data_IF_598845696578
#
_entry.id   IF_598845696578
#
_cell.length_a   1.000
_cell.length_b   1.000
_cell.length_c   1.000
_cell.angle_alpha   90.00
_cell.angle_beta   90.00
_cell.angle_gamma   90.00
#
_symmetry.space_group_name_H-M   'P 1'
#
loop_
_entity.id
_entity.type
_entity.pdbx_description
1 polymer ?
#
# COMPACT_ATOMS: atom_id res chain seq x y z
N UNK A 1 2.24 -3.90 -14.26
CA UNK A 1 1.54 -5.24 -15.38
C UNK A 1 0.34 -5.82 -14.64
N UNK A 2 -0.85 -5.93 -14.95
CA UNK A 2 -1.76 -6.71 -14.13
C UNK A 2 -2.60 -6.58 -15.06
N UNK A 3 -3.51 -7.58 -14.37
CA UNK A 3 -5.03 -8.33 -15.60
C UNK A 3 -6.32 -7.54 -14.89
N UNK A 4 -6.33 -6.23 -14.12
CA UNK A 4 -6.98 -5.39 -13.50
C UNK A 4 -7.07 -4.02 -14.00
N UNK A 5 -8.78 -3.79 -14.74
CA UNK A 5 -8.86 -2.43 -14.72
C UNK A 5 -9.88 -1.85 -14.23
N UNK A 6 -9.85 -0.85 -13.13
CA UNK A 6 -10.97 -0.21 -12.98
C UNK A 6 -11.69 1.04 -13.61
N UNK A 7 -12.97 0.71 -13.70
CA UNK A 7 -13.85 1.25 -14.40
C UNK A 7 -14.82 2.25 -13.78
N UNK A 8 -14.53 3.42 -14.75
CA UNK A 8 -15.30 4.72 -13.89
C UNK A 8 -16.60 5.27 -14.51
N UNK A 9 -17.72 4.41 -14.48
CA UNK A 9 -19.28 4.72 -15.09
C UNK A 9 -19.57 5.83 -14.63
N UNK A 10 -19.15 7.03 -15.45
CA UNK A 10 -19.62 8.58 -14.37
C UNK A 10 -21.23 8.72 -14.59
N UNK A 11 -21.97 8.15 -15.91
CA UNK A 11 -23.41 8.51 -15.61
C UNK A 11 -24.05 7.92 -14.56
N UNK A 12 -23.52 6.67 -13.74
CA UNK A 12 -24.27 5.87 -13.05
C UNK A 12 -23.46 6.31 -11.74
N UNK A 13 -22.49 7.00 -11.67
CA UNK A 13 -21.67 6.99 -10.17
C UNK A 13 -20.94 5.80 -9.53
N UNK A 14 -20.34 4.98 -10.46
CA UNK A 14 -19.96 3.59 -9.95
C UNK A 14 -18.52 3.89 -10.66
N UNK A 15 -17.52 2.80 -9.38
CA UNK A 15 -16.34 2.66 -10.49
C UNK A 15 -16.63 1.12 -9.61
N UNK A 16 -16.04 0.33 -10.65
CA UNK A 16 -16.33 -1.51 -10.60
C UNK A 16 -14.88 -1.87 -10.77
N UNK A 17 -14.13 -2.80 -10.53
CA UNK A 17 -13.05 -3.44 -11.03
C UNK A 17 -13.48 -4.86 -12.14
N UNK A 18 -12.41 -4.26 -13.32
CA UNK A 18 -12.56 -5.68 -14.16
C UNK A 18 -11.31 -6.41 -14.21
N UNK A 19 -11.60 -7.84 -13.92
CA UNK A 19 -10.36 -8.77 -13.85
C UNK A 19 -10.39 -9.61 -14.71
N UNK A 20 -9.80 -9.77 -15.92
CA UNK A 20 -9.36 -10.96 -17.02
C UNK A 20 -8.33 -10.84 -17.41
N UNK A 21 -7.08 -11.97 -17.77
CA UNK A 21 -6.15 -12.01 -18.20
C UNK A 21 -5.89 -11.54 -19.54
N UNK A 22 -6.67 -11.36 -20.48
CA UNK A 22 -6.69 -10.69 -21.79
C UNK A 22 -6.46 -9.45 -21.11
N UNK A 23 -6.61 -8.79 -20.42
CA UNK A 23 -6.26 -7.30 -19.88
C UNK A 23 -4.64 -7.42 -19.43
N UNK A 24 -3.94 -8.26 -19.22
CA UNK A 24 -2.99 -7.83 -18.86
C UNK A 24 -2.12 -7.71 -20.48
N UNK A 25 -1.09 -6.74 -20.14
CA UNK A 25 -0.78 -6.25 -21.60
C UNK A 25 0.73 -6.95 -21.79
N UNK A 26 1.25 -7.15 -23.02
CA UNK A 26 2.12 -7.80 -23.67
C UNK A 26 3.51 -7.38 -23.16
N UNK A 27 3.42 -5.80 -23.24
CA UNK A 27 4.51 -4.68 -23.11
C UNK A 27 4.24 -3.43 -22.02
N UNK A 28 4.90 -3.53 -21.31
CA UNK A 28 5.05 -2.00 -20.61
C UNK A 28 6.11 -0.94 -20.44
N UNK A 29 5.56 0.09 -21.35
CA UNK A 29 6.94 1.44 -21.87
C UNK A 29 7.25 2.13 -20.27
N UNK A 30 8.05 2.33 -19.46
CA UNK A 30 8.17 2.42 -18.00
C UNK A 30 9.34 4.25 -18.85
N UNK A 31 8.47 4.56 -19.62
CA UNK A 31 9.53 6.28 -19.73
C UNK A 31 9.07 7.42 -18.59
N UNK A 32 10.52 7.57 -17.78
CA UNK A 32 10.08 8.65 -16.81
C UNK A 32 9.83 9.87 -16.92
N UNK A 33 9.67 10.19 -18.58
CA UNK A 33 9.42 11.51 -18.75
C UNK A 33 8.09 12.06 -18.96
N UNK A 34 7.23 10.92 -18.61
CA UNK A 34 5.52 11.35 -18.58
C UNK A 34 4.96 11.61 -17.34
N UNK A 35 5.99 11.31 -16.20
CA UNK A 35 5.35 11.29 -14.83
C UNK A 35 6.22 12.73 -14.32
N UNK A 36 7.23 13.33 -15.13
CA UNK A 36 7.94 14.37 -14.15
C UNK A 36 7.11 15.85 -14.24
N UNK A 37 5.64 15.98 -14.66
CA UNK A 37 4.62 16.83 -14.49
C UNK A 37 3.43 16.53 -13.29
N UNK A 38 3.92 15.18 -13.25
CA UNK A 38 3.16 14.58 -11.69
C UNK A 38 2.93 15.78 -10.64
N UNK A 39 2.14 16.07 -9.95
CA UNK A 39 1.99 17.10 -9.02
C UNK A 39 2.70 16.18 -7.31
N UNK A 40 3.00 16.47 -6.60
CA UNK A 40 4.00 16.30 -5.60
C UNK A 40 3.02 15.43 -5.05
N UNK A 41 1.30 15.89 -4.61
CA UNK A 41 0.56 14.65 -4.00
C UNK A 41 0.41 13.30 -4.99
N UNK A 42 0.20 13.54 -6.41
CA UNK A 42 0.15 12.76 -7.05
C UNK A 42 1.53 11.42 -6.65
N UNK A 43 2.72 11.80 -6.92
CA UNK A 43 3.98 11.48 -6.42
C UNK A 43 3.93 10.65 -5.00
N UNK A 44 3.50 10.95 -4.07
CA UNK A 44 3.99 10.86 -2.59
C UNK A 44 2.75 9.56 -2.45
N UNK A 45 1.33 10.19 -2.99
CA UNK A 45 0.29 9.21 -2.70
C UNK A 45 0.37 7.99 -3.65
N UNK A 46 0.82 7.63 -4.90
CA UNK A 46 1.25 6.65 -5.51
C UNK A 46 2.21 5.66 -5.11
N UNK A 47 3.29 6.91 -4.93
CA UNK A 47 4.18 5.96 -4.65
C UNK A 47 4.10 5.20 -3.12
N UNK A 48 3.82 5.77 -2.28
CA UNK A 48 3.10 4.76 -1.12
C UNK A 48 2.24 3.80 -1.02
N UNK A 49 1.42 4.20 -2.34
CA UNK A 49 0.32 2.60 -2.66
C UNK A 49 1.30 2.10 -2.95
N UNK A 50 2.67 2.05 -3.94
CA UNK A 50 3.91 0.86 -4.45
C UNK A 50 4.15 0.29 -3.31
N UNK A 51 4.48 1.18 -2.05
CA UNK A 51 4.70 0.50 -0.88
C UNK A 51 4.04 -0.60 -0.40
N UNK A 52 2.60 -0.18 -0.31
CA UNK A 52 1.28 -0.93 0.32
C UNK A 52 1.02 -2.43 -1.13
N UNK A 53 1.62 -2.21 -2.09
CA UNK A 53 1.70 -3.24 -3.12
C UNK A 53 2.15 -4.22 -3.01
N UNK A 54 3.76 -3.84 -2.40
CA UNK A 54 4.18 -4.65 -1.88
C UNK A 54 4.98 -5.22 -0.85
N UNK A 55 3.94 -4.68 0.35
CA UNK A 55 3.88 -5.21 1.23
C UNK A 55 3.32 -5.93 1.12
N UNK A 56 1.76 -5.86 1.29
CA UNK A 56 1.05 -6.89 1.10
C UNK A 56 0.75 -7.89 0.32
N UNK A 57 1.55 -7.82 -1.01
CA UNK A 57 1.85 -9.38 -2.07
C UNK A 57 2.95 -9.75 -0.93
N UNK A 58 3.96 -9.44 -0.30
CA UNK A 58 5.18 -9.94 0.23
C UNK A 58 4.42 -11.30 1.19
N UNK A 59 3.55 -10.33 1.79
CA UNK A 59 2.78 -11.17 3.12
C UNK A 59 1.54 -12.36 2.71
N UNK A 60 1.08 -11.91 0.80
CA UNK A 60 -0.20 -12.53 0.70
C UNK A 60 0.14 -14.12 0.46
N UNK A 61 -1.51 -14.83 0.90
CA UNK A 61 -1.65 -16.21 1.03
C UNK A 61 -1.26 -16.66 -0.48
N UNK A 62 -0.90 -16.30 -1.45
CA UNK A 62 -0.47 -16.66 -2.88
C UNK A 62 0.54 -16.37 -2.88
N UNK A 63 1.32 -15.98 -1.97
CA UNK A 63 2.83 -15.36 -2.26
C UNK A 63 4.06 -16.33 -2.50
N UNK A 64 4.82 -15.69 -3.40
CA UNK A 64 6.59 -17.08 -3.80
C UNK A 64 7.35 -16.46 -3.98
N UNK A 65 8.35 -17.26 -4.07
CA UNK A 65 9.83 -16.87 -4.78
C UNK A 65 9.83 -15.73 -5.35
N UNK A 66 9.16 -15.77 -6.66
CA UNK A 66 9.16 -14.48 -7.80
C UNK A 66 8.45 -13.08 -7.40
N UNK A 67 6.87 -13.57 -6.60
CA UNK A 67 6.24 -12.30 -6.29
C UNK A 67 7.09 -11.54 -4.97
N UNK A 68 8.00 -12.56 -4.02
CA UNK A 68 8.48 -12.31 -3.15
C UNK A 68 10.49 -10.87 -3.61
N UNK A 69 10.37 -11.63 -4.65
CA UNK A 69 11.68 -11.35 -4.81
C UNK A 69 11.26 -9.51 -5.69
N UNK A 70 9.90 -9.38 -6.41
CA UNK A 70 10.06 -8.69 -6.60
C UNK A 70 9.53 -7.30 -5.49
N UNK A 71 8.46 -7.92 -5.06
CA UNK A 71 8.28 -6.78 -3.69
C UNK A 71 9.20 -6.26 -2.91
N UNK A 72 10.22 -7.54 -2.24
CA UNK A 72 11.81 -6.79 -1.65
C UNK A 72 12.39 -6.03 -2.40
N UNK A 73 12.62 -5.78 -3.89
CA UNK A 73 12.95 -4.92 -4.33
C UNK A 73 12.38 -3.45 -4.98
N UNK A 74 10.71 -3.62 -5.23
CA UNK A 74 10.20 -2.53 -4.84
C UNK A 74 10.04 -1.79 -3.24
N UNK A 75 10.15 -2.35 -2.53
CA UNK A 75 10.26 -1.86 -1.06
C UNK A 75 11.30 -1.05 -0.62
N UNK A 76 12.55 -1.66 -1.00
CA UNK A 76 13.84 -1.12 -1.12
C UNK A 76 14.08 -0.05 -2.18
N UNK A 77 13.53 -0.13 -3.11
CA UNK A 77 13.76 1.18 -4.15
C UNK A 77 12.72 2.55 -3.56
N UNK A 78 11.62 2.10 -3.08
CA UNK A 78 10.62 3.28 -2.59
C UNK A 78 10.93 3.79 -1.50
N UNK A 79 11.79 3.09 -0.46
CA UNK A 79 12.21 3.56 1.18
C UNK A 79 13.21 4.47 0.91
N UNK A 80 14.21 4.41 -0.56
CA UNK A 80 15.45 5.29 -0.92
C UNK A 80 15.16 6.66 -1.54
N UNK A 81 14.59 6.40 -2.97
CA UNK A 81 14.12 6.80 -4.01
C UNK A 81 12.74 7.88 -4.20
N UNK A 82 11.68 7.03 -3.22
CA UNK A 82 10.27 8.36 -3.44
C UNK A 82 9.93 9.29 -2.74
N UNK A 83 10.88 9.76 -1.75
CA UNK A 83 11.15 11.43 -1.55
C UNK A 83 11.84 12.25 -2.23
N UNK A 84 12.97 11.78 -2.75
CA UNK A 84 13.49 12.16 -3.68
C UNK A 84 12.38 12.59 -4.77
N UNK A 85 12.31 11.97 -5.64
CA UNK A 85 11.07 12.29 -6.51
C UNK A 85 10.11 13.20 -6.17
N UNK A 86 9.50 12.89 -4.90
CA UNK A 86 8.62 14.26 -3.93
C UNK A 86 9.21 15.48 -4.18
N UNK A 87 10.97 15.51 -4.08
CA UNK A 87 10.87 16.55 -4.00
C UNK A 87 11.71 17.16 -5.10
N UNK A 88 12.35 16.78 -6.06
CA UNK A 88 12.42 16.71 -7.03
C UNK A 88 11.77 15.74 -8.18
N UNK A 89 10.54 16.61 -8.66
CA UNK A 89 9.81 15.77 -9.86
C UNK A 89 10.44 15.88 -11.38
N UNK A 90 11.48 16.42 -11.52
CA UNK A 90 12.06 16.76 -13.06
C UNK A 90 13.45 15.72 -13.11
N UNK A 91 14.36 15.02 -11.76
CA UNK A 91 14.95 14.15 -11.55
C UNK A 91 14.54 12.73 -12.39
N UNK A 92 14.83 12.56 -13.40
CA UNK A 92 14.66 11.42 -14.33
C UNK A 92 14.95 10.50 -13.88
N UNK A 93 16.19 9.94 -13.04
CA UNK A 93 17.18 8.82 -12.72
C UNK A 93 15.74 8.47 -11.34
N UNK A 94 15.60 8.94 -10.33
CA UNK A 94 14.64 8.74 -9.55
C UNK A 94 13.26 8.19 -10.04
N UNK A 95 12.34 9.00 -11.06
CA UNK A 95 11.61 8.47 -11.34
C UNK A 95 11.93 7.54 -12.41
N UNK A 96 12.29 6.98 -12.44
CA UNK A 96 12.92 5.77 -13.53
C UNK A 96 13.05 4.40 -12.78
N UNK A 97 13.87 4.84 -11.56
CA UNK A 97 13.65 3.55 -10.40
C UNK A 97 12.22 3.59 -9.56
N UNK A 98 11.91 4.65 -9.79
CA UNK A 98 10.21 4.48 -9.04
C UNK A 98 9.22 4.06 -9.58
N UNK A 99 9.45 4.20 -11.14
CA UNK A 99 8.32 3.86 -11.98
C UNK A 99 8.62 2.18 -12.42
N UNK A 100 9.79 1.85 -12.54
CA UNK A 100 10.32 0.65 -12.62
C UNK A 100 9.41 -0.36 -11.40
N UNK A 101 9.66 0.17 -9.46
CA UNK A 101 9.25 -0.48 -8.65
C UNK A 101 7.78 -0.45 -8.75
N UNK A 102 7.33 0.46 -8.78
CA UNK A 102 6.16 0.58 -9.36
C UNK A 102 5.45 -0.94 -10.03
N UNK A 103 5.76 -0.94 -11.26
CA UNK A 103 5.98 -2.28 -12.58
C UNK A 103 6.42 -3.76 -11.72
N UNK A 104 7.07 -3.19 -11.29
CA UNK A 104 7.54 -4.86 -10.06
C UNK A 104 6.86 -5.28 -9.07
N UNK A 105 6.16 -4.12 -7.92
CA UNK A 105 5.06 -4.10 -7.40
C UNK A 105 4.31 -4.77 -7.64
N UNK A 106 3.59 -4.64 -9.11
CA UNK A 106 2.39 -4.56 -10.12
C UNK A 106 2.72 -5.79 -10.74
N UNK A 107 3.76 -6.51 -11.02
CA UNK A 107 3.71 -8.12 -11.31
C UNK A 107 3.73 -9.19 -10.11
N UNK A 108 3.77 -8.42 -8.57
CA UNK A 108 3.65 -9.14 -7.35
C UNK A 108 2.32 -9.04 -7.10
N UNK A 109 1.72 -8.05 -7.10
CA UNK A 109 0.41 -8.66 -6.18
C UNK A 109 -0.54 -8.91 -7.33
N UNK A 110 -0.25 -8.88 -8.76
CA UNK A 110 -1.32 -9.40 -9.79
C UNK A 110 -1.25 -11.15 -9.34
N UNK A 111 -0.31 -11.57 -8.96
CA UNK A 111 -0.22 -13.12 -8.96
C UNK A 111 -0.05 -13.08 -7.81
N UNK A 112 0.44 -12.80 -6.48
CA UNK A 112 0.52 -12.91 -5.17
C UNK A 112 -0.89 -12.26 -4.34
N UNK A 113 -1.92 -11.37 -4.60
CA UNK A 113 -2.89 -10.79 -4.77
C UNK A 113 -2.21 -9.80 -3.09
N UNK A 114 -3.82 -9.05 -2.89
CA UNK A 114 -3.22 -8.28 -1.64
C UNK A 114 -4.04 -8.28 -0.21
N UNK A 115 -4.42 -7.44 0.38
CA UNK A 115 -4.67 -7.97 1.69
C UNK A 115 -5.92 -6.95 2.24
N UNK A 116 -5.80 -6.65 3.65
CA UNK A 116 -6.69 -5.69 4.51
C UNK A 116 -6.43 -4.50 4.76
N UNK A 117 -5.42 -3.42 4.23
CA UNK A 117 -4.83 -2.17 3.43
C UNK A 117 -5.69 -2.03 2.67
N UNK A 118 -5.66 -2.46 1.82
CA UNK A 118 -6.14 -2.22 0.32
C UNK A 118 -7.64 -2.46 0.70
N UNK A 119 -8.35 -3.95 1.46
CA UNK A 119 -9.71 -3.77 1.60
C UNK A 119 -10.50 -2.54 2.78
N UNK A 120 -9.80 -2.26 3.40
CA UNK A 120 -10.30 -1.08 4.12
C UNK A 120 -10.18 -0.04 3.54
N UNK A 121 -9.14 0.53 2.51
CA UNK A 121 -8.99 1.80 1.79
C UNK A 121 -10.01 1.84 0.86
N UNK A 122 -10.35 0.67 0.03
CA UNK A 122 -11.14 1.25 -0.70
C UNK A 122 -12.33 1.94 -0.18
N UNK A 123 -12.76 1.56 1.11
CA UNK A 123 -13.88 1.72 2.32
C UNK A 123 -13.77 3.30 2.54
N UNK A 124 -12.28 3.41 2.66
CA UNK A 124 -12.33 5.01 2.52
C UNK A 124 -12.31 5.96 1.46
N UNK A 125 -11.68 5.39 0.36
CA UNK A 125 -12.21 6.25 -1.16
C UNK A 125 -14.06 6.12 -1.14
N UNK A 126 -14.75 5.01 -1.24
CA UNK A 126 -16.07 5.38 -1.29
C UNK A 126 -16.74 6.06 -0.33
N UNK A 127 -16.40 6.43 1.17
CA UNK A 127 -17.17 7.01 1.88
C UNK A 127 -16.59 8.12 1.78
N UNK A 128 -15.47 8.53 2.52
CA UNK A 128 -15.11 9.86 2.94
C UNK A 128 -13.80 10.76 1.49
N UNK A 129 -14.28 9.82 0.77
CA UNK A 129 -13.07 10.56 -1.09
C UNK A 129 -11.89 10.56 -1.12
N UNK A 130 -11.32 9.38 0.07
CA UNK A 130 -10.01 10.05 0.47
C UNK A 130 -9.10 9.41 -0.76
N UNK A 131 -8.22 10.03 -1.16
CA UNK A 131 -7.06 9.61 -2.25
C UNK A 131 -6.77 7.66 -2.12
N UNK A 132 -6.88 7.18 -2.92
CA UNK A 132 -5.98 5.55 -2.77
C UNK A 132 -4.98 5.40 -2.37
N UNK A 133 -4.29 5.93 -2.67
CA UNK A 133 -2.44 5.48 -2.48
C UNK A 133 -2.60 6.37 -0.64
N UNK A 134 -3.05 7.45 -0.15
CA UNK A 134 -3.00 8.08 0.51
C UNK A 134 -3.77 7.48 1.96
N UNK A 135 -4.83 6.48 1.62
CA UNK A 135 -5.75 5.98 2.37
C UNK A 135 -4.96 4.44 2.55
N UNK A 136 -4.71 4.18 1.67
CA UNK A 136 -3.30 2.82 2.08
C UNK A 136 -1.86 3.41 3.19
N UNK A 137 -1.78 4.25 2.68
CA UNK A 137 -0.11 4.88 3.39
C UNK A 137 -1.17 4.95 5.08
N UNK A 138 -1.86 6.00 5.24
CA UNK A 138 -2.73 6.22 6.79
C UNK A 138 -2.65 4.33 7.00
N UNK A 139 -3.03 3.21 6.43
CA UNK A 139 -3.55 2.16 6.97
C UNK A 139 -2.23 1.05 7.33
N UNK A 140 -1.41 1.53 6.24
CA UNK A 140 -0.39 0.23 6.28
C UNK A 140 0.85 0.21 7.39
N UNK A 141 0.69 1.61 8.33
CA UNK A 141 1.44 0.96 9.77
C UNK A 141 1.00 -0.09 10.55
N UNK A 142 -0.26 0.24 10.57
CA UNK A 142 -1.17 -0.69 11.53
C UNK A 142 -1.03 -1.90 11.04
N UNK A 143 -1.09 -2.17 9.80
CA UNK A 143 -1.72 -3.26 9.05
C UNK A 143 -0.35 -4.23 8.95
N UNK A 144 0.83 -3.34 8.22
CA UNK A 144 2.11 -4.12 8.96
C UNK A 144 2.54 -4.69 10.64
N UNK A 145 2.26 -3.66 10.98
CA UNK A 145 2.26 -4.20 12.43
C UNK A 145 1.25 -5.35 12.81
N UNK A 146 -0.44 -5.55 12.81
CA UNK A 146 -1.09 -6.03 13.06
C UNK A 146 -0.65 -7.97 12.38
N UNK A 147 -0.33 -8.10 10.98
CA UNK A 147 0.23 -8.72 10.62
C UNK A 147 1.54 -9.56 11.08
N UNK A 148 2.14 -9.10 11.43
CA UNK A 148 3.43 -9.39 12.29
C UNK A 148 3.13 -9.81 13.63
N UNK A 149 2.39 -9.08 14.14
CA UNK A 149 1.90 -10.00 15.17
C UNK A 149 1.06 -10.77 15.55
N UNK A 150 0.48 -11.83 14.37
CA UNK A 150 -0.64 -12.71 13.93
C UNK A 150 0.13 -14.04 13.47
N UNK A 151 1.23 -13.43 12.65
CA UNK A 151 2.06 -14.28 11.67
C UNK A 151 3.46 -14.23 11.89
N UNK A 152 4.12 -15.59 12.61
CA UNK A 152 5.49 -15.80 12.58
C UNK A 152 5.87 -15.33 11.18
N UNK A 153 5.17 -16.23 10.07
CA UNK A 153 5.81 -16.03 8.59
C UNK A 153 6.00 -14.33 8.01
N UNK A 154 4.61 -13.64 8.14
CA UNK A 154 4.92 -12.65 7.87
C UNK A 154 5.22 -11.69 8.56
N UNK A 155 5.90 -12.01 9.81
CA UNK A 155 6.66 -11.08 10.62
C UNK A 155 8.40 -11.33 10.73
N UNK A 156 9.06 -12.71 9.72
CA UNK A 156 9.54 -12.94 9.37
C UNK A 156 10.06 -12.52 7.57
N UNK A 157 9.08 -12.24 6.92
CA UNK A 157 8.98 -11.71 5.72
C UNK A 157 9.36 -10.15 5.59
N UNK A 158 8.56 -9.57 6.45
CA UNK A 158 8.59 -7.94 6.57
C UNK A 158 10.17 -7.60 7.45
N UNK A 159 10.71 -8.17 8.07
CA UNK A 159 11.83 -8.70 8.65
C UNK A 159 13.09 -8.51 7.80
N UNK A 160 12.72 -9.27 7.19
CA UNK A 160 13.87 -9.28 5.72
C UNK A 160 13.65 -8.41 4.65
N UNK A 161 12.88 -8.51 4.49
CA UNK A 161 12.93 -7.05 3.33
C UNK A 161 13.29 -5.82 4.59
N UNK A 162 12.59 -5.47 5.18
CA UNK A 162 12.98 -4.24 6.47
C UNK A 162 14.97 -4.32 5.94
N UNK A 163 15.84 -5.35 6.27
CA UNK A 163 16.76 -6.49 6.57
C UNK A 163 17.74 -5.66 4.93
N UNK A 164 16.71 -6.09 3.93
CA UNK A 164 17.41 -6.35 3.01
C UNK A 164 17.29 -4.69 2.04
N UNK A 165 16.45 -3.45 2.53
CA UNK A 165 16.17 -2.22 2.44
C UNK A 165 17.47 -1.22 3.16
N UNK A 166 18.03 -2.43 4.12
CA UNK A 166 19.06 -1.44 4.91
C UNK A 166 18.48 -0.36 6.12
N UNK A 167 17.11 -0.90 6.22
CA UNK A 167 16.05 -0.07 7.28
C UNK A 167 16.69 -0.40 8.62
N UNK A 168 17.00 -2.00 8.86
CA UNK A 168 17.29 -2.82 10.45
C UNK A 168 18.86 -3.78 9.76
N UNK A 169 20.11 -3.61 10.81
CA UNK A 169 20.78 -4.46 10.18
C UNK A 169 20.77 -6.43 10.71
N UNK A 170 21.09 -7.49 10.01
CA UNK A 170 20.97 -8.52 10.09
C UNK A 170 21.45 -8.85 11.76
N UNK A 171 21.72 -8.71 12.46
CA UNK A 171 21.83 -8.47 13.78
C UNK A 171 20.62 -8.25 15.07
N UNK A 172 19.74 -7.47 14.40
CA UNK A 172 18.26 -7.00 14.88
C UNK A 172 17.24 -8.27 14.81
N UNK A 173 16.69 -8.22 15.91
CA UNK A 173 15.52 -9.41 15.73
C UNK A 173 14.45 -9.05 14.65
N UNK A 174 13.65 -9.94 14.82
CA UNK A 174 12.74 -9.43 13.79
C UNK A 174 11.52 -8.51 14.17
N UNK A 175 11.05 -8.63 15.14
CA UNK A 175 10.33 -7.43 15.99
C UNK A 175 10.96 -6.23 15.99
N UNK A 176 12.04 -5.74 15.84
CA UNK A 176 12.76 -4.87 16.02
C UNK A 176 12.75 -4.09 14.41
N UNK A 177 13.67 -5.06 13.42
CA UNK A 177 13.53 -5.45 11.69
C UNK A 177 12.02 -4.77 11.61
N UNK A 178 10.94 -4.85 12.06
CA UNK A 178 9.39 -4.50 11.06
C UNK A 178 9.07 -2.98 12.04
N UNK A 179 9.64 -3.01 13.05
CA UNK A 179 9.18 -1.38 13.92
C UNK A 179 10.45 -0.90 13.26
N UNK A 180 11.21 -0.71 12.49
CA UNK A 180 12.04 0.06 11.43
C UNK A 180 12.14 0.24 9.95
N UNK A 181 10.69 -0.31 9.79
CA UNK A 181 10.48 -0.55 8.76
C UNK A 181 9.14 -0.17 8.64
N UNK A 182 8.59 -0.17 9.70
CA UNK A 182 7.16 0.58 10.07
C UNK A 182 7.28 2.20 9.90
N UNK A 183 8.93 2.65 10.92
CA UNK A 183 9.27 3.94 11.37
C UNK A 183 9.52 4.70 10.10
N UNK A 184 10.06 4.17 8.82
CA UNK A 184 10.58 4.50 7.57
C UNK A 184 9.62 4.58 6.91
N UNK A 185 8.25 3.87 6.71
CA UNK A 185 6.75 4.46 6.08
C UNK A 185 6.41 5.88 6.64
N UNK A 186 5.84 6.08 7.95
CA UNK A 186 5.87 6.87 8.52
C UNK A 186 6.85 8.00 8.54
N UNK A 187 7.92 7.77 8.19
CA UNK A 187 9.05 8.94 8.01
C UNK A 187 8.79 9.64 6.96
N UNK A 188 8.26 8.33 5.74
CA UNK A 188 8.07 9.26 4.31
C UNK A 188 7.20 10.22 4.53
N UNK A 189 6.03 9.67 5.24
CA UNK A 189 4.95 10.14 4.97
C UNK A 189 4.64 11.63 5.47
N UNK A 190 5.67 11.72 6.85
CA UNK A 190 5.98 13.25 7.14
C UNK A 190 6.80 13.87 6.54
N UNK A 191 7.78 13.43 5.77
CA UNK A 191 8.28 14.08 4.83
C UNK A 191 8.12 15.09 3.35
N UNK A 192 7.04 13.75 2.91
CA UNK A 192 6.18 14.17 1.90
C UNK A 192 4.51 15.25 2.18
N UNK A 193 4.61 15.48 3.47
CA UNK A 193 3.74 16.12 4.15
C UNK A 193 2.15 15.51 4.16
N UNK A 194 2.04 13.89 3.66
CA UNK A 194 0.84 13.10 3.91
C UNK A 194 0.38 13.30 5.36
N UNK A 195 -1.23 13.47 4.85
CA UNK A 195 -1.77 13.34 6.51
C UNK A 195 -1.97 12.06 6.87
N UNK A 196 -1.37 11.75 8.35
CA UNK A 196 -1.68 10.45 8.73
C UNK A 196 -2.84 9.90 9.29
N UNK A 197 -3.76 11.05 9.48
CA UNK A 197 -5.22 10.46 9.98
C UNK A 197 -6.37 11.19 8.80
N UNK A 198 -7.90 10.32 9.57
CA UNK A 198 -8.21 11.08 8.83
C UNK A 198 -9.01 12.22 8.93
N UNK A 199 -8.73 12.97 10.48
CA UNK A 199 -9.35 13.99 10.94
C UNK A 199 -8.00 15.40 10.06
N UNK A 200 -6.78 14.82 10.23
CA UNK A 200 -5.10 15.58 9.54
C UNK A 200 -6.07 15.91 7.94
N UNK A 201 -6.58 15.02 7.38
CA UNK A 201 -7.40 15.07 5.87
C UNK A 201 -8.40 15.74 6.17
N UNK A 202 -9.22 16.19 7.14
CA UNK A 202 -10.32 17.06 6.90
C UNK A 202 -11.83 15.91 7.47
N UNK A 203 -11.25 14.92 7.44
CA UNK A 203 -12.92 14.54 8.19
C UNK A 203 -13.23 14.26 9.46
N UNK A 204 -14.16 14.50 10.10
CA UNK A 204 -14.99 14.87 11.58
C UNK A 204 -14.78 13.65 12.14
N UNK A 205 -14.16 13.59 13.25
CA UNK A 205 -13.45 12.37 13.98
C UNK A 205 -15.15 11.61 14.38
N UNK A 206 -16.35 12.26 14.70
CA UNK A 206 -17.38 11.62 15.16
C UNK A 206 -18.21 11.15 13.63
N UNK A 207 -17.97 11.97 12.62
CA UNK A 207 -19.08 10.99 11.77
C UNK A 207 -17.68 9.80 11.19
N UNK A 208 -16.52 10.05 10.87
CA UNK A 208 -15.98 8.30 10.76
C UNK A 208 -15.75 7.77 11.91
N UNK A 209 -16.23 7.89 13.09
CA UNK A 209 -16.42 6.93 14.19
C UNK A 209 -17.51 6.23 13.86
N UNK A 210 -18.64 7.04 13.58
CA UNK A 210 -19.72 6.71 13.20
C UNK A 210 -20.02 5.41 11.94
N UNK A 211 -19.28 5.26 11.13
CA UNK A 211 -18.95 4.46 10.19
C UNK A 211 -18.33 2.98 10.30
N UNK A 212 -17.75 3.12 11.50
CA UNK A 212 -17.16 1.91 11.70
C UNK A 212 -17.33 0.66 11.15
N UNK A 213 -19.02 0.43 11.02
CA UNK A 213 -20.01 -1.02 11.45
C UNK A 213 -19.46 -1.13 9.89
N UNK A 214 -19.93 -0.22 8.88
CA UNK A 214 -19.70 -0.29 7.22
C UNK A 214 -18.44 -0.34 7.13
N UNK A 215 -17.09 0.66 7.67
CA UNK A 215 -15.90 0.32 7.19
C UNK A 215 -15.42 -1.03 7.06
N UNK A 216 -16.30 -1.96 8.42
CA UNK A 216 -15.67 -3.12 8.59
C UNK A 216 -16.35 -4.44 7.58
N UNK A 217 -17.50 -3.98 7.21
CA UNK A 217 -18.73 -4.52 6.85
C UNK A 217 -17.84 -4.79 5.26
N UNK A 218 -17.82 -3.73 5.02
CA UNK A 218 -17.47 -3.57 3.53
C UNK A 218 -16.17 -3.79 2.97
N UNK A 219 -15.26 -3.96 4.27
CA UNK A 219 -13.70 -4.94 3.38
C UNK A 219 -13.72 -6.05 3.67
N UNK A 220 -14.81 -6.23 4.79
CA UNK A 220 -14.54 -8.50 4.43
C UNK A 220 -15.65 -8.45 3.52
N UNK A 221 -16.04 -7.49 2.60
CA UNK A 221 -16.96 -7.66 0.90
C UNK A 221 -15.84 -8.19 0.33
N UNK A 222 -14.56 -7.35 0.39
CA UNK A 222 -13.82 -6.62 -0.63
C UNK A 222 -13.07 -7.79 -1.30
N UNK A 223 -12.95 -7.66 -2.91
CA UNK A 223 -11.89 -8.91 -3.41
C UNK A 223 -10.66 -9.12 -2.86
N UNK A 224 -9.96 -8.02 -2.28
CA UNK A 224 -8.56 -8.50 -1.73
C UNK A 224 -8.40 -8.91 -0.14
N UNK A 225 -9.81 -8.77 0.67
CA UNK A 225 -9.82 -9.27 1.82
C UNK A 225 -9.22 -10.56 2.01
N UNK A 226 -9.28 -11.50 1.43
CA UNK A 226 -9.20 -13.11 1.43
C UNK A 226 -7.58 -13.14 1.34
N UNK A 227 -6.72 -12.46 0.52
CA UNK A 227 -5.23 -12.43 0.05
C UNK A 227 -4.58 -12.19 1.89
N UNK A 228 -5.09 -11.61 2.57
CA UNK A 228 -4.35 -11.40 4.23
C UNK A 228 -3.56 -12.49 4.43
N UNK A 229 -2.69 -12.46 4.97
CA UNK A 229 -1.98 -13.63 5.84
C UNK A 229 -2.71 -14.35 6.86
N UNK A 230 -3.46 -13.23 7.71
CA UNK A 230 -4.30 -13.70 8.73
C UNK A 230 -5.66 -13.38 8.27
N UNK A 231 -6.99 -14.26 8.96
CA UNK A 231 -8.10 -13.79 8.54
C UNK A 231 -8.40 -12.96 10.43
N UNK A 232 -8.70 -11.43 9.99
CA UNK A 232 -8.68 -10.92 11.16
C UNK A 232 -10.35 -10.50 11.79
N UNK A 233 -10.56 -10.62 12.77
CA UNK A 233 -11.86 -10.45 13.85
C UNK A 233 -12.58 -9.12 12.99
N UNK A 234 -13.47 -8.77 13.33
CA UNK A 234 -14.43 -7.60 13.46
C UNK A 234 -13.93 -6.36 14.18
N UNK A 235 -13.41 -6.64 15.31
CA UNK A 235 -12.99 -6.02 16.24
C UNK A 235 -11.42 -5.54 15.35
N UNK A 236 -10.63 -6.72 15.21
CA UNK A 236 -9.16 -6.11 14.42
C UNK A 236 -9.07 -5.31 13.47
N UNK A 237 -10.14 -5.35 12.74
CA UNK A 237 -10.42 -4.24 11.75
C UNK A 237 -11.21 -2.48 12.11
N UNK A 238 -11.73 -3.01 13.25
CA UNK A 238 -12.28 -1.74 13.82
C UNK A 238 -10.99 -1.11 14.24
N UNK A 239 -10.54 -1.33 15.17
CA UNK A 239 -9.40 -1.29 15.52
C UNK A 239 -8.41 -0.78 14.72
N UNK A 240 -7.86 -1.39 13.97
CA UNK A 240 -6.98 -0.76 12.81
C UNK A 240 -7.81 0.17 12.20
N UNK A 241 -8.98 0.30 11.70
CA UNK A 241 -9.53 1.51 10.91
C UNK A 241 -9.66 2.61 12.37
N UNK A 242 -9.92 2.68 13.50
CA UNK A 242 -10.11 3.46 14.46
C UNK A 242 -8.52 4.39 14.87
N UNK A 243 -7.09 3.54 14.58
CA UNK A 243 -6.15 3.94 14.42
C UNK A 243 -6.07 5.39 13.70
N UNK A 244 -6.49 5.43 12.58
CA UNK A 244 -6.63 6.85 11.68
C UNK A 244 -7.29 7.39 11.61
N UNK A 245 -8.66 7.64 12.70
CA UNK A 245 -9.59 8.42 12.72
C UNK A 245 -9.22 9.46 13.69
N UNK A 246 -8.33 9.62 13.98
CA UNK A 246 -7.82 10.59 15.03
C UNK A 246 -6.76 11.92 14.68
#
# INVERSE_FOLDING_TARGET
>A
MTNTSVISDTANHRKFPIMNDHLTPDYALLDPKLVTTAPQSVTAYSGLDVMTHALESLVATKSNLLTDALAEKAVDTIAHHLVDCYNDGQDIQSRQVVHEASCAAGIAFNTAGLGICHAIAHQLGAEFHVPHGLANAMLLPYVVTYNASKSDLALAKYAAAARKAGLASNGMGDKVAVRRLVACIQSMMRQMHCPATLNAFGIDVAEAAKMTAQIVSGAKADGTFPGNPVVPTDDDLAAIYKSIIK
#
